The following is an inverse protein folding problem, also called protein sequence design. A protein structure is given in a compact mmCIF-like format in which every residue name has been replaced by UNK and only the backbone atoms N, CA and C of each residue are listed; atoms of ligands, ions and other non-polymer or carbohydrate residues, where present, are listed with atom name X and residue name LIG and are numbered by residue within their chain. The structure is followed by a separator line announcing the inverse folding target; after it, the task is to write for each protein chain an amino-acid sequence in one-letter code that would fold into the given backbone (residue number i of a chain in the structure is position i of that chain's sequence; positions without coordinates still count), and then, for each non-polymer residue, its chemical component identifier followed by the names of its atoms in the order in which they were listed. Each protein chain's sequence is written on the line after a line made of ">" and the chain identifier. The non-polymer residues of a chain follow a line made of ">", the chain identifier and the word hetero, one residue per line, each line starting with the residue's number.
data_IF_365541314938
#
_entry.id   IF_365541314938
#
_cell.length_a   1.000
_cell.length_b   1.000
_cell.length_c   1.000
_cell.angle_alpha   90.00
_cell.angle_beta   90.00
_cell.angle_gamma   90.00
#
_symmetry.space_group_name_H-M   'P 1'
#
loop_
_entity.id
_entity.type
_entity.pdbx_description
1 polymer ?
#
# COMPACT_ATOMS: atom_id res chain seq x y z
N UNK A 1 15.45 8.94 8.31
CA UNK A 1 13.71 8.73 7.95
C UNK A 1 13.51 8.40 6.65
N UNK A 2 13.16 7.94 6.08
CA UNK A 2 12.39 7.47 4.37
C UNK A 2 11.68 8.68 3.85
N UNK A 3 11.59 9.72 4.34
CA UNK A 3 10.24 11.17 3.79
C UNK A 3 9.58 10.84 3.14
N UNK A 4 8.61 10.25 4.55
CA UNK A 4 7.28 9.70 4.25
C UNK A 4 6.43 11.12 4.49
N UNK A 5 6.48 12.20 5.91
CA UNK A 5 6.01 13.08 6.25
C UNK A 5 5.45 13.89 4.95
N UNK A 6 6.77 13.82 3.92
CA UNK A 6 6.71 15.42 3.04
C UNK A 6 5.70 14.78 2.11
N UNK A 7 5.61 13.66 1.59
CA UNK A 7 4.76 13.03 0.63
C UNK A 7 3.55 13.17 0.68
N UNK A 8 2.71 12.21 2.39
CA UNK A 8 1.73 12.47 3.10
C UNK A 8 1.39 14.05 3.08
N UNK A 9 2.07 14.80 3.07
CA UNK A 9 1.57 16.15 3.42
C UNK A 9 0.86 16.68 2.38
N UNK A 10 0.57 16.68 1.54
CA UNK A 10 -0.17 17.15 -0.15
C UNK A 10 -0.85 16.20 -0.38
N UNK A 11 -2.19 16.74 0.15
CA UNK A 11 -3.90 15.66 -0.04
C UNK A 11 -3.57 15.09 -1.51
N UNK A 12 -3.28 15.83 -2.44
CA UNK A 12 -3.34 15.89 -4.11
C UNK A 12 -2.39 14.47 -4.68
N UNK A 13 -1.47 14.15 -3.73
CA UNK A 13 -0.40 12.95 -3.70
C UNK A 13 -1.68 11.19 -3.64
N UNK A 14 -1.77 11.02 -4.68
CA UNK A 14 -1.76 9.62 -4.86
C UNK A 14 -0.25 8.49 -4.59
N UNK A 15 -0.81 8.04 -3.22
CA UNK A 15 0.98 7.44 -3.31
C UNK A 15 0.20 5.78 -3.16
N UNK A 16 0.86 4.79 -4.02
CA UNK A 16 0.82 3.52 -3.71
C UNK A 16 2.24 2.79 -3.63
N UNK A 17 2.03 1.89 -2.61
CA UNK A 17 3.19 1.07 -1.89
C UNK A 17 2.90 -0.63 -2.14
N UNK A 18 4.18 -0.50 -2.65
CA UNK A 18 4.54 -2.16 -2.71
C UNK A 18 5.29 -2.64 -1.37
N UNK A 19 4.76 -3.75 -0.74
CA UNK A 19 4.81 -4.52 0.12
C UNK A 19 5.14 -3.25 2.01
N UNK A 20 3.77 -2.49 2.15
CA UNK A 20 3.62 -2.24 3.32
C UNK A 20 3.95 -2.36 4.37
N UNK A 21 4.01 -3.88 4.49
CA UNK A 21 4.25 -4.48 6.05
C UNK A 21 6.15 -4.35 6.32
N UNK A 22 6.91 -4.15 5.03
CA UNK A 22 8.06 -4.02 6.01
C UNK A 22 8.48 -2.50 6.38
N UNK A 23 7.40 -1.64 6.25
CA UNK A 23 7.63 -0.40 6.84
C UNK A 23 6.00 0.42 7.50
N UNK A 24 5.32 -1.20 8.10
CA UNK A 24 4.24 -0.30 8.89
C UNK A 24 4.49 0.21 9.80
N UNK A 25 5.51 0.49 10.54
CA UNK A 25 5.12 1.04 11.93
C UNK A 25 5.91 2.58 11.30
N UNK A 26 6.33 3.06 10.10
CA UNK A 26 7.43 4.38 9.88
C UNK A 26 5.61 4.82 9.44
N UNK A 27 4.17 4.21 8.95
CA UNK A 27 3.50 4.81 7.80
C UNK A 27 2.10 4.97 8.89
N UNK A 28 1.27 5.71 8.90
CA UNK A 28 -0.09 5.77 9.00
C UNK A 28 -0.81 4.41 8.35
N UNK A 29 -2.04 3.98 9.09
CA UNK A 29 -2.92 3.25 8.40
C UNK A 29 -3.20 3.98 7.27
N UNK A 30 -3.28 2.73 5.99
CA UNK A 30 -3.40 3.10 4.70
C UNK A 30 -5.47 3.52 4.58
N UNK A 31 -5.55 4.33 3.81
CA UNK A 31 -6.66 4.62 3.65
C UNK A 31 -7.67 3.44 2.81
N UNK A 32 -6.90 2.79 1.78
CA UNK A 32 -7.47 1.41 1.10
C UNK A 32 -6.17 0.49 0.83
N UNK A 33 -6.60 -0.94 1.22
CA UNK A 33 -5.62 -2.03 1.07
C UNK A 33 -5.96 -2.72 -0.29
N UNK A 34 -5.01 -2.84 -0.78
CA UNK A 34 -5.15 -3.82 -1.99
C UNK A 34 -4.48 -5.38 -1.70
N UNK A 35 -4.99 -6.54 -2.04
CA UNK A 35 -4.22 -7.62 -1.73
C UNK A 35 -4.55 -8.59 -3.19
N UNK A 36 -3.06 -9.00 -3.66
CA UNK A 36 -3.21 -9.82 -4.47
C UNK A 36 -2.57 -11.41 -4.32
N UNK A 37 -3.28 -12.20 -4.89
CA UNK A 37 -3.49 -13.39 -4.25
C UNK A 37 -3.50 -14.22 -5.59
N UNK A 38 -1.83 -15.14 -5.67
CA UNK A 38 -1.66 -16.20 -7.12
C UNK A 38 -2.43 -17.35 -6.86
N UNK A 39 -3.34 -17.70 -7.58
CA UNK A 39 -4.25 -18.73 -7.59
C UNK A 39 -3.40 -20.03 -8.16
N UNK A 40 -3.80 -21.16 -7.95
CA UNK A 40 -3.17 -22.56 -8.83
C UNK A 40 -3.67 -22.87 -10.41
N UNK A 41 -3.80 -21.68 -11.11
CA UNK A 41 -4.23 -21.51 -12.58
C UNK A 41 -3.83 -20.44 -12.86
N UNK A 42 -2.50 -19.83 -11.96
CA UNK A 42 -2.01 -18.96 -12.63
C UNK A 42 -2.85 -17.64 -12.45
N UNK A 43 -4.13 -17.44 -12.43
CA UNK A 43 -4.99 -16.74 -12.50
C UNK A 43 -4.68 -15.59 -10.58
N UNK A 44 -5.38 -14.22 -10.43
CA UNK A 44 -4.97 -13.48 -9.87
C UNK A 44 -6.73 -13.20 -9.06
N UNK A 45 -6.40 -13.81 -7.52
CA UNK A 45 -7.73 -12.45 -6.90
C UNK A 45 -7.04 -11.38 -6.36
N UNK A 46 -8.18 -10.50 -6.38
CA UNK A 46 -8.01 -9.18 -5.92
C UNK A 46 -8.61 -8.53 -5.08
N UNK A 47 -8.24 -7.97 -3.84
CA UNK A 47 -9.48 -8.11 -3.03
C UNK A 47 -8.86 -6.37 -3.06
N UNK A 48 -10.08 -5.16 -3.06
CA UNK A 48 -9.94 -4.04 -3.00
C UNK A 48 -10.96 -3.27 -1.59
N UNK A 49 -10.56 -2.92 -0.06
CA UNK A 49 -11.35 -2.53 1.08
C UNK A 49 -10.83 -1.62 1.44
#
# INVERSE_FOLDING_TARGET
>A
ALGFDELMSNPKNLILLEWPEQVSDALPKPSIRIEIKILPDESRNILYA
#
